data_IF_885408187725
#
_entry.id   IF_885408187725
#
_cell.length_a   1.000
_cell.length_b   1.000
_cell.length_c   1.000
_cell.angle_alpha   90.00
_cell.angle_beta   90.00
_cell.angle_gamma   90.00
#
_symmetry.space_group_name_H-M   'P 1'
#
loop_
_entity.id
_entity.type
_entity.pdbx_description
1 polymer ?
#
# COMPACT_ATOMS: atom_id res chain seq x y z
N UNK A 1 -28.65 17.53 22.55
CA UNK A 1 -28.36 17.37 21.24
C UNK A 1 -27.35 16.54 20.87
N UNK A 2 -27.25 15.38 20.78
CA UNK A 2 -25.94 14.42 20.69
C UNK A 2 -25.38 14.18 19.25
N UNK A 3 -24.69 14.97 18.64
CA UNK A 3 -24.29 14.78 17.30
C UNK A 3 -23.91 13.16 17.76
N UNK A 4 -24.12 12.32 16.85
CA UNK A 4 -23.58 10.64 16.25
C UNK A 4 -22.94 11.45 15.14
N UNK A 5 -21.57 11.35 15.37
CA UNK A 5 -20.28 11.42 14.17
C UNK A 5 -20.67 9.71 13.22
N UNK A 6 -21.11 10.35 12.52
CA UNK A 6 -21.02 8.91 11.31
C UNK A 6 -19.81 8.46 10.74
N UNK A 7 -18.80 7.67 11.70
CA UNK A 7 -17.99 6.83 11.08
C UNK A 7 -17.99 5.95 9.94
N UNK A 8 -17.92 6.93 8.77
CA UNK A 8 -17.94 5.84 7.59
C UNK A 8 -16.40 5.14 7.24
N UNK A 9 -16.55 4.15 6.74
CA UNK A 9 -15.06 3.88 6.21
C UNK A 9 -14.87 5.35 5.02
N UNK A 10 -13.06 5.93 5.41
CA UNK A 10 -12.34 6.38 4.96
C UNK A 10 -11.66 5.99 3.17
N UNK A 11 -12.34 5.96 2.33
CA UNK A 11 -12.01 5.59 1.12
C UNK A 11 -11.28 6.44 0.39
N UNK A 12 -10.22 6.34 -0.54
CA UNK A 12 -9.31 6.92 -1.41
C UNK A 12 -10.61 7.49 -2.56
N UNK A 13 -9.97 9.03 -2.81
CA UNK A 13 -11.42 8.78 -4.62
C UNK A 13 -10.82 7.67 -4.98
N UNK A 14 -12.11 7.21 -5.41
CA UNK A 14 -12.16 5.60 -5.83
C UNK A 14 -11.58 5.68 -7.22
N UNK A 15 -11.62 6.65 -7.95
CA UNK A 15 -11.29 7.15 -9.11
C UNK A 15 -9.68 7.10 -8.98
N UNK A 16 -8.90 7.51 -8.38
CA UNK A 16 -7.39 7.59 -8.55
C UNK A 16 -6.56 6.08 -8.43
N UNK A 17 -7.24 5.50 -7.44
CA UNK A 17 -6.84 4.10 -7.22
C UNK A 17 -7.16 3.28 -8.55
N UNK A 18 -8.44 3.37 -8.82
CA UNK A 18 -8.91 2.85 -10.51
C UNK A 18 -8.43 3.12 -11.48
N UNK A 19 -8.06 4.35 -11.36
CA UNK A 19 -7.19 4.73 -13.04
C UNK A 19 -5.32 4.41 -12.37
N UNK A 20 -5.34 3.64 -11.31
CA UNK A 20 -3.68 3.62 -11.74
C UNK A 20 -3.77 1.96 -12.06
N UNK A 21 -4.77 1.50 -11.46
CA UNK A 21 -5.24 -0.08 -11.62
C UNK A 21 -6.75 -0.63 -11.21
N UNK A 22 -7.16 -1.80 -12.32
CA UNK A 22 -8.57 -2.06 -12.27
C UNK A 22 -8.55 -3.24 -11.11
N UNK A 23 -8.92 -3.02 -10.42
CA UNK A 23 -8.55 -4.44 -9.06
C UNK A 23 -7.63 -3.43 -7.71
N UNK A 24 -7.01 -2.95 -8.04
CA UNK A 24 -5.97 -2.69 -6.59
C UNK A 24 -7.07 -2.32 -5.51
N UNK A 25 -6.38 -2.61 -4.19
CA UNK A 25 -7.05 -2.39 -2.60
C UNK A 25 -7.24 -0.75 -3.05
N UNK A 26 -8.43 -0.49 -2.23
CA UNK A 26 -8.61 0.86 -1.47
C UNK A 26 -8.10 0.97 -0.48
N UNK A 27 -7.17 1.94 -0.02
CA UNK A 27 -7.13 2.45 1.65
C UNK A 27 -8.19 2.81 2.31
N UNK A 28 -8.18 1.98 3.85
CA UNK A 28 -9.39 1.99 4.75
C UNK A 28 -9.90 0.33 4.36
N UNK A 29 -9.18 -0.52 3.36
CA UNK A 29 -10.10 -1.89 3.40
C UNK A 29 -9.72 -2.84 4.19
N UNK A 30 -10.34 -3.40 4.38
CA UNK A 30 -9.74 -4.67 5.54
C UNK A 30 -8.92 -5.64 5.08
N UNK A 31 -8.13 -6.02 5.81
CA UNK A 31 -7.01 -6.69 5.49
C UNK A 31 -7.39 -8.36 4.52
N UNK A 32 -8.61 -8.99 4.84
CA UNK A 32 -9.02 -10.28 4.79
C UNK A 32 -10.27 -9.97 3.53
N UNK A 33 -10.51 -8.60 3.37
CA UNK A 33 -11.26 -8.49 1.71
C UNK A 33 -9.78 -8.05 1.03
N UNK A 34 -8.77 -7.53 0.88
CA UNK A 34 -7.51 -7.55 0.58
C UNK A 34 -6.97 -8.73 0.25
N UNK A 35 -6.89 -9.71 1.15
CA UNK A 35 -6.07 -11.01 0.89
C UNK A 35 -7.17 -11.74 -0.20
N UNK A 36 -8.84 -11.37 -0.23
CA UNK A 36 -9.56 -12.23 -1.25
C UNK A 36 -9.49 -11.39 -2.45
N UNK A 37 -8.67 -10.50 -2.49
CA UNK A 37 -9.14 -9.76 -3.98
C UNK A 37 -8.11 -11.01 -5.21
N UNK A 38 -8.97 -11.00 -5.96
CA UNK A 38 -8.80 -11.48 -7.44
C UNK A 38 -7.00 -11.28 -7.94
N UNK A 39 -6.62 -11.82 -8.36
CA UNK A 39 -5.12 -11.70 -8.60
C UNK A 39 -4.98 -12.51 -9.78
N UNK A 40 -3.97 -12.53 -10.45
CA UNK A 40 -3.35 -13.32 -11.66
C UNK A 40 -3.10 -14.93 -11.03
N UNK A 41 -3.32 -15.59 -11.93
CA UNK A 41 -3.12 -17.37 -11.51
C UNK A 41 -1.50 -17.30 -10.62
N UNK A 42 -1.49 -18.41 -9.64
CA UNK A 42 -0.49 -18.33 -9.14
C UNK A 42 0.54 -17.48 -8.15
N UNK A 43 -0.65 -16.17 -8.20
CA UNK A 43 -0.02 -15.15 -7.52
C UNK A 43 -1.24 -15.32 -5.76
N UNK A 44 -0.11 -14.37 -4.76
CA UNK A 44 -1.03 -14.28 -3.80
C UNK A 44 0.09 -13.35 -3.02
N UNK A 45 -0.96 -12.56 -1.92
CA UNK A 45 -0.43 -11.97 -0.73
C UNK A 45 -0.07 -12.68 -0.07
N UNK A 46 1.36 -12.19 0.54
CA UNK A 46 1.76 -12.66 2.02
C UNK A 46 2.82 -11.45 2.64
N UNK A 47 2.25 -12.09 3.75
CA UNK A 47 2.72 -10.75 4.54
C UNK A 47 3.63 -11.16 5.94
N UNK A 48 4.83 -10.11 6.31
CA UNK A 48 5.55 -10.41 7.13
C UNK A 48 5.38 -11.32 8.55
N UNK A 49 4.10 -11.20 8.71
CA UNK A 49 2.99 -11.85 9.92
C UNK A 49 2.90 -13.41 9.75
N UNK A 50 2.70 -13.60 8.38
CA UNK A 50 1.96 -15.11 7.80
C UNK A 50 2.96 -15.83 8.73
N UNK A 51 2.00 -17.17 9.59
CA UNK A 51 2.50 -17.90 9.84
C UNK A 51 3.43 -18.72 9.14
N UNK A 52 2.63 -19.43 8.23
CA UNK A 52 3.21 -19.98 7.21
C UNK A 52 3.25 -18.90 5.80
N UNK A 53 4.82 -19.02 5.38
CA UNK A 53 5.28 -17.98 4.17
C UNK A 53 5.60 -19.18 3.06
N UNK A 54 5.38 -19.27 1.73
CA UNK A 54 5.77 -19.51 0.58
C UNK A 54 7.97 -19.25 1.09
N UNK A 55 8.28 -20.11 0.29
CA UNK A 55 9.98 -20.41 0.34
C UNK A 55 10.28 -19.21 -0.56
N UNK A 56 10.17 -18.00 -0.14
CA UNK A 56 10.69 -17.04 -1.06
C UNK A 56 11.72 -17.10 -1.79
N UNK A 57 12.44 -16.61 -3.03
CA UNK A 57 13.47 -16.09 -3.61
C UNK A 57 13.91 -15.61 -3.02
N UNK A 58 13.80 -14.26 -2.46
CA UNK A 58 14.33 -13.12 -1.31
C UNK A 58 13.46 -13.36 -0.05
N UNK A 59 14.16 -14.48 1.22
CA UNK A 59 13.53 -14.18 2.43
C UNK A 59 13.59 -13.04 3.21
N UNK A 60 14.82 -12.10 2.78
CA UNK A 60 14.46 -10.40 3.72
C UNK A 60 13.39 -10.03 3.21
N UNK A 61 12.82 -10.28 2.60
CA UNK A 61 11.65 -9.14 1.79
C UNK A 61 10.40 -9.50 2.69
N UNK A 62 10.40 -10.80 3.60
CA UNK A 62 9.21 -10.17 4.22
C UNK A 62 9.54 -11.12 5.88
N UNK A 63 10.70 -10.75 6.18
CA UNK A 63 11.15 -10.82 7.21
C UNK A 63 10.51 -9.98 8.45
N UNK A 64 10.06 -10.68 9.50
CA UNK A 64 9.56 -9.74 10.44
C UNK A 64 9.86 -8.57 11.07
N UNK A 65 9.91 -7.38 10.96
CA UNK A 65 10.64 -6.45 11.21
C UNK A 65 10.57 -5.90 13.11
N UNK A 66 11.34 -6.41 13.47
CA UNK A 66 11.28 -6.49 15.38
C UNK A 66 11.68 -5.25 15.73
N UNK A 67 10.93 -3.99 15.30
CA UNK A 67 11.55 -2.94 15.97
C UNK A 67 9.82 -2.44 17.15
N UNK A 68 10.29 -2.09 18.48
CA UNK A 68 9.40 -1.40 18.99
C UNK A 68 8.44 -0.74 18.74
N UNK A 69 6.89 -1.29 19.02
CA UNK A 69 5.59 -0.66 18.44
C UNK A 69 5.44 -1.10 16.58
N UNK A 70 6.12 -2.63 16.24
CA UNK A 70 6.11 -2.82 14.95
C UNK A 70 4.50 -3.56 14.77
N UNK A 71 4.37 -4.65 16.25
CA UNK A 71 3.09 -5.35 15.97
C UNK A 71 1.40 -5.27 15.49
N UNK A 72 1.85 -3.42 15.65
CA UNK A 72 -0.08 -3.57 15.17
C UNK A 72 0.14 -3.08 13.23
N UNK A 73 1.48 -3.57 12.59
CA UNK A 73 1.69 -3.18 11.30
C UNK A 73 1.76 -4.12 10.61
N UNK A 74 1.14 -5.00 9.61
CA UNK A 74 1.59 -5.91 9.07
C UNK A 74 2.41 -5.43 7.32
N UNK A 75 3.41 -5.51 6.94
CA UNK A 75 4.10 -5.51 5.68
C UNK A 75 3.40 -6.71 4.60
N UNK A 76 3.11 -6.44 3.62
CA UNK A 76 2.59 -7.54 2.58
C UNK A 76 2.92 -6.95 1.35
N UNK A 77 2.84 -8.11 0.07
CA UNK A 77 3.28 -7.57 -1.10
C UNK A 77 2.33 -8.82 -2.03
N UNK A 78 2.62 -8.50 -3.55
CA UNK A 78 2.64 -10.07 -4.58
C UNK A 78 3.82 -10.76 -4.47
N UNK A 79 3.39 -12.43 -4.29
CA UNK A 79 4.63 -13.01 -5.10
C UNK A 79 3.88 -13.94 -5.99
N UNK A 80 4.55 -14.42 -6.65
CA UNK A 80 4.04 -15.67 -8.23
C UNK A 80 4.93 -16.82 -7.68
N UNK A 81 4.21 -18.26 -7.80
CA UNK A 81 5.48 -19.37 -7.49
C UNK A 81 5.49 -19.54 -9.09
N UNK A 82 7.41 -20.14 -9.34
CA UNK A 82 7.76 -20.16 -9.89
C UNK A 82 7.37 -21.65 -10.85
N UNK A 83 6.60 -22.19 -10.07
CA UNK A 83 6.11 -23.71 -10.65
C UNK A 83 7.34 -24.60 -9.84
N UNK A 84 8.66 -24.11 -9.34
CA UNK A 84 9.31 -25.29 -8.57
C UNK A 84 8.60 -24.76 -7.23
N UNK A 85 7.78 -24.41 -7.00
CA UNK A 85 7.53 -23.88 -5.22
C UNK A 85 8.55 -22.97 -4.73
N UNK A 86 9.40 -21.82 -5.58
CA UNK A 86 9.64 -20.55 -4.93
C UNK A 86 8.84 -19.77 -5.20
N UNK A 87 8.60 -18.97 -4.53
CA UNK A 87 7.73 -17.61 -4.69
C UNK A 87 8.88 -16.61 -4.97
N UNK A 88 8.56 -15.57 -6.07
CA UNK A 88 9.12 -14.46 -6.33
C UNK A 88 8.32 -13.49 -6.11
N UNK A 89 9.16 -11.97 -6.33
CA UNK A 89 8.01 -10.95 -6.00
C UNK A 89 7.46 -10.89 -7.49
N UNK A 90 6.54 -10.13 -7.77
CA UNK A 90 5.42 -10.17 -9.05
C UNK A 90 4.85 -8.81 -8.67
N UNK A 91 4.86 -8.33 -10.00
CA UNK A 91 3.75 -7.31 -10.35
C UNK A 91 2.58 -7.47 -10.48
N UNK A 92 1.68 -6.18 -10.28
CA UNK A 92 0.05 -6.13 -10.78
C UNK A 92 0.50 -5.84 -11.99
N UNK A 93 -0.94 -6.01 -12.56
CA UNK A 93 -1.21 -4.89 -13.93
C UNK A 93 -1.85 -3.50 -13.75
N UNK A 94 -1.06 -2.28 -14.11
CA UNK A 94 -1.12 -0.69 -13.87
C UNK A 94 -1.62 -0.12 -14.88
N UNK A 95 -2.14 0.92 -14.64
CA UNK A 95 -2.18 1.73 -16.28
C UNK A 95 -0.55 1.92 -16.83
N UNK A 96 0.81 1.99 -16.27
CA UNK A 96 1.96 2.04 -16.41
C UNK A 96 2.29 0.91 -16.24
N UNK A 97 1.77 -0.12 -16.78
CA UNK A 97 2.41 -1.52 -17.16
C UNK A 97 2.46 -2.38 -16.02
N UNK A 98 2.94 -3.84 -15.67
CA UNK A 98 3.25 -4.79 -14.32
C UNK A 98 3.73 -3.82 -13.54
N UNK A 99 3.58 -3.72 -11.92
CA UNK A 99 4.61 -2.87 -10.99
C UNK A 99 4.30 -3.21 -9.76
N UNK A 100 5.16 -3.41 -8.79
CA UNK A 100 5.54 -4.34 -7.14
C UNK A 100 4.51 -3.56 -6.48
N UNK A 101 3.07 -4.11 -6.27
CA UNK A 101 2.31 -4.19 -5.16
C UNK A 101 3.07 -4.50 -3.86
N UNK A 102 2.88 -3.34 -3.20
CA UNK A 102 3.19 -3.24 -1.72
C UNK A 102 2.22 -2.38 -0.88
N UNK A 103 2.05 -3.49 0.19
CA UNK A 103 0.95 -3.32 0.90
C UNK A 103 1.28 -2.93 2.57
N UNK A 104 0.26 -1.85 3.24
CA UNK A 104 1.30 -1.68 4.62
C UNK A 104 -0.29 -1.60 5.17
N UNK A 105 -0.70 -2.47 6.16
CA UNK A 105 -2.17 -2.57 7.14
C UNK A 105 -1.26 -2.22 8.86
N UNK A 106 -2.48 -1.50 9.06
CA UNK A 106 -2.25 -0.79 10.61
C UNK A 106 -3.33 -1.50 11.34
N UNK A 107 -3.57 -2.09 12.46
CA UNK A 107 -4.34 -2.53 13.26
C UNK A 107 -5.09 -1.34 13.92
N UNK A 108 -6.46 -0.98 13.69
CA UNK A 108 -7.48 -0.10 14.31
C UNK A 108 -8.57 -0.61 15.42
N UNK A 109 -8.50 -0.18 16.36
CA UNK A 109 -9.57 -0.28 17.62
C UNK A 109 -8.25 -1.36 18.19
N UNK A 110 -9.20 -2.13 19.10
CA UNK A 110 -8.95 -3.35 19.66
C UNK A 110 -9.44 -4.67 18.85
N UNK A 111 -8.72 -5.59 18.94
CA UNK A 111 -9.18 -7.29 18.63
C UNK A 111 -8.62 -7.48 17.30
N UNK A 112 -6.93 -7.21 16.78
CA UNK A 112 -6.27 -7.28 16.02
C UNK A 112 -6.99 -7.20 14.39
N UNK A 113 -7.92 -6.08 14.30
CA UNK A 113 -8.70 -5.62 13.05
C UNK A 113 -7.81 -5.01 12.07
N UNK A 114 -6.81 -5.28 10.56
CA UNK A 114 -6.29 -4.25 10.37
C UNK A 114 -6.89 -4.01 8.93
N UNK A 115 -7.00 -2.78 8.75
CA UNK A 115 -6.65 -1.69 7.38
C UNK A 115 -5.79 -1.91 6.84
N UNK A 116 -6.07 -1.54 5.42
CA UNK A 116 -4.98 -0.86 4.46
C UNK A 116 -4.63 0.64 4.67
N UNK A 117 -3.80 0.87 5.49
CA UNK A 117 -3.18 2.25 5.83
C UNK A 117 -2.58 2.62 4.31
N UNK A 118 -1.79 1.90 3.76
CA UNK A 118 -1.57 2.45 2.51
C UNK A 118 -0.91 1.67 1.36
N UNK A 119 -1.24 1.54 0.15
CA UNK A 119 -0.38 0.79 -0.83
C UNK A 119 0.79 1.67 -1.46
N UNK A 120 1.59 0.90 -2.37
CA UNK A 120 2.57 1.56 -3.06
C UNK A 120 2.88 0.58 -4.03
N UNK A 121 3.03 1.22 -5.44
CA UNK A 121 3.26 0.86 -6.66
C UNK A 121 4.43 0.95 -7.54
N UNK A 122 5.66 0.30 -7.28
CA UNK A 122 6.58 0.04 -7.79
C UNK A 122 7.09 -0.32 -9.17
N UNK A 123 7.28 0.69 -10.15
CA UNK A 123 6.66 0.72 -11.54
C UNK A 123 8.37 0.80 -12.20
N UNK A 124 8.93 1.34 -13.19
CA UNK A 124 9.81 1.56 -14.28
C UNK A 124 9.88 2.90 -14.31
N UNK A 125 11.29 3.82 -13.82
CA UNK A 125 11.35 5.68 -14.50
C UNK A 125 11.12 5.81 -15.38
N UNK A 126 11.29 4.82 -16.39
CA UNK A 126 10.28 5.50 -17.86
C UNK A 126 9.29 5.90 -17.63
N UNK A 127 8.28 5.56 -16.84
CA UNK A 127 6.73 5.77 -16.43
C UNK A 127 6.31 6.91 -15.89
N UNK A 128 7.24 7.45 -15.53
CA UNK A 128 7.20 8.34 -14.59
C UNK A 128 6.66 9.14 -15.10
N UNK A 129 6.96 10.60 -16.07
CA UNK A 129 6.32 11.28 -16.81
C UNK A 129 4.28 10.87 -16.78
N UNK A 130 4.26 9.66 -17.80
CA UNK A 130 3.26 9.13 -17.80
C UNK A 130 1.74 9.32 -16.48
N UNK A 131 2.76 8.45 -15.47
CA UNK A 131 2.47 8.34 -14.07
C UNK A 131 2.14 9.92 -13.63
N UNK A 132 3.05 10.56 -13.39
CA UNK A 132 2.69 12.20 -13.27
C UNK A 132 1.88 13.12 -14.13
N UNK A 133 2.12 12.71 -15.60
CA UNK A 133 0.81 13.50 -16.25
C UNK A 133 -0.74 12.80 -15.66
N UNK A 134 -1.10 11.67 -15.58
CA UNK A 134 -2.25 10.75 -15.32
C UNK A 134 -2.81 11.31 -13.75
N UNK A 135 -1.98 11.32 -12.33
CA UNK A 135 -2.34 12.29 -11.67
C UNK A 135 -2.37 13.48 -11.29
N UNK A 136 -1.62 14.43 -11.99
CA UNK A 136 -1.76 15.67 -12.33
C UNK A 136 -3.38 16.29 -13.03
N UNK A 137 -3.89 15.27 -14.24
CA UNK A 137 -4.89 15.20 -14.74
C UNK A 137 -6.15 15.01 -13.41
N UNK A 138 -6.18 13.85 -12.70
CA UNK A 138 -6.82 14.01 -11.80
C UNK A 138 -7.14 14.71 -10.28
N UNK A 139 -5.88 14.84 -9.68
CA UNK A 139 -5.60 15.51 -8.98
C UNK A 139 -5.03 16.96 -8.71
N UNK A 140 -5.19 17.64 -9.78
CA UNK A 140 -4.53 18.86 -10.34
C UNK A 140 -3.22 18.74 -9.86
N UNK A 141 -2.52 20.38 -9.69
CA UNK A 141 -1.21 20.43 -9.65
C UNK A 141 -0.51 20.15 -8.26
N UNK A 142 0.62 19.12 -8.15
CA UNK A 142 1.07 18.98 -6.57
C UNK A 142 1.20 19.81 -5.69
N UNK A 143 0.47 19.46 -4.72
CA UNK A 143 1.08 20.48 -3.06
C UNK A 143 2.85 20.44 -2.51
N UNK A 144 3.15 19.45 -3.06
CA UNK A 144 4.80 19.37 -3.10
C UNK A 144 5.71 18.67 -3.90
N UNK A 145 6.29 19.81 -4.42
CA UNK A 145 7.32 19.27 -6.05
C UNK A 145 8.70 19.60 -5.72
N UNK A 146 9.67 17.98 -5.91
CA UNK A 146 10.83 18.00 -5.99
C UNK A 146 11.31 17.46 -6.81
N UNK A 147 12.46 17.39 -7.23
CA UNK A 147 13.33 16.64 -8.56
C UNK A 147 12.70 15.20 -8.85
N UNK A 148 12.71 14.54 -7.83
CA UNK A 148 12.72 13.44 -7.37
C UNK A 148 11.16 12.57 -6.66
N UNK A 149 10.31 13.78 -6.70
CA UNK A 149 9.21 13.82 -6.11
C UNK A 149 8.09 15.17 -5.80
N UNK A 150 6.80 14.06 -5.83
CA UNK A 150 5.73 15.05 -6.08
C UNK A 150 4.45 14.43 -4.97
N UNK A 151 4.14 15.48 -4.35
CA UNK A 151 2.93 15.02 -3.42
C UNK A 151 1.41 15.61 -3.53
N UNK A 152 0.77 15.21 -3.55
CA UNK A 152 -0.98 15.45 -3.52
C UNK A 152 -1.50 15.00 -2.11
N UNK A 153 -2.77 15.69 -1.50
CA UNK A 153 -2.94 15.52 -0.25
C UNK A 153 -4.60 16.79 -0.45
N UNK A 154 -5.37 15.44 0.24
CA UNK A 154 -6.73 16.35 0.92
C UNK A 154 -6.77 15.73 2.28
N UNK A 155 -7.98 15.51 2.72
CA UNK A 155 -8.41 15.76 4.29
C UNK A 155 -8.51 14.06 4.79
N UNK A 156 -8.27 13.34 3.45
CA UNK A 156 -8.65 11.87 3.37
C UNK A 156 -7.53 10.95 3.64
N UNK A 157 -6.78 11.19 2.50
CA UNK A 157 -6.05 11.09 1.30
C UNK A 157 -4.20 11.65 1.14
N UNK A 158 -3.33 10.79 0.92
CA UNK A 158 -2.20 11.83 0.56
C UNK A 158 -1.39 10.33 -0.47
N UNK A 159 -1.30 11.28 -1.53
CA UNK A 159 -0.56 10.41 -3.01
C UNK A 159 0.57 11.20 -2.91
N UNK A 160 1.94 10.25 -2.73
CA UNK A 160 3.45 10.32 -3.04
C UNK A 160 3.56 9.66 -4.26
N UNK A 161 4.51 10.57 -4.87
CA UNK A 161 5.33 9.63 -5.94
C UNK A 161 6.86 10.49 -5.81
N UNK A 162 7.60 9.17 -5.83
CA UNK A 162 8.82 9.66 -6.14
C UNK A 162 10.24 8.62 -5.90
N UNK A 163 11.06 8.54 -6.48
CA UNK A 163 12.31 8.16 -6.50
C UNK A 163 13.00 7.78 -5.49
N UNK A 164 13.15 6.42 -5.38
CA UNK A 164 14.76 6.21 -3.97
C UNK A 164 15.60 5.85 -4.34
N UNK A 165 16.37 6.80 -3.87
CA UNK A 165 18.03 6.63 -4.31
C UNK A 165 18.17 5.26 -4.26
N UNK A 166 17.83 4.39 -3.42
CA UNK A 166 18.46 2.55 -3.84
C UNK A 166 17.90 2.17 -4.94
N UNK A 167 16.85 2.87 -5.39
CA UNK A 167 16.34 2.13 -6.96
C UNK A 167 16.09 3.09 -7.28
N UNK A 168 16.87 3.66 -8.17
CA UNK A 168 17.06 4.77 -9.09
C UNK A 168 16.07 4.51 -10.25
N UNK A 169 16.25 3.74 -11.44
CA UNK A 169 15.46 2.87 -12.28
C UNK A 169 14.70 2.45 -11.88
N UNK A 170 13.38 2.99 -10.55
CA UNK A 170 12.45 2.39 -10.03
C UNK A 170 11.57 3.74 -9.96
N UNK A 171 9.75 4.00 -10.30
CA UNK A 171 9.71 4.61 -9.08
C UNK A 171 8.09 3.74 -8.10
N UNK A 172 8.29 4.78 -7.22
CA UNK A 172 6.87 4.40 -6.49
C UNK A 172 5.45 5.69 -6.56
N UNK A 173 4.53 5.12 -6.43
CA UNK A 173 3.22 5.70 -6.30
C UNK A 173 2.85 4.78 -5.19
N UNK A 174 2.76 6.01 -3.96
CA UNK A 174 2.51 5.43 -2.44
C UNK A 174 0.93 5.86 -2.31
N UNK A 175 -0.25 5.04 -2.23
CA UNK A 175 -1.67 5.50 -2.26
C UNK A 175 -1.85 5.49 -0.33
N UNK A 176 -2.52 6.65 -0.02
CA UNK A 176 -3.39 6.19 1.48
C UNK A 176 -3.87 6.75 2.05
N UNK A 177 -4.46 6.42 3.29
CA UNK A 177 -5.25 7.30 4.51
C UNK A 177 -4.59 7.88 5.17
N UNK A 178 -4.76 9.24 5.42
CA UNK A 178 -4.01 9.79 6.49
C UNK A 178 -4.14 9.56 8.14
N UNK A 179 -5.79 9.28 8.11
CA UNK A 179 -5.43 9.07 9.94
C UNK A 179 -5.28 7.27 10.21
N UNK A 180 -5.67 6.34 9.04
CA UNK A 180 -4.69 5.33 9.34
C UNK A 180 -2.83 5.39 9.34
N UNK A 181 -2.51 6.29 8.31
CA UNK A 181 -1.13 6.80 8.51
C UNK A 181 -0.18 6.93 9.63
N UNK A 182 -1.29 8.11 10.08
CA UNK A 182 -0.97 8.37 11.81
C UNK A 182 -0.93 7.23 12.47
N UNK A 183 -1.99 6.16 12.72
CA UNK A 183 -1.39 5.36 13.69
C UNK A 183 -0.19 4.58 13.64
N UNK A 184 0.43 4.01 12.11
CA UNK A 184 1.75 3.66 12.16
C UNK A 184 2.84 4.53 12.67
N UNK A 185 2.90 6.25 13.05
CA UNK A 185 3.92 6.31 13.63
C UNK A 185 3.46 6.56 15.22
N UNK A 186 2.25 6.26 15.59
CA UNK A 186 1.80 6.00 17.12
C UNK A 186 2.34 4.60 17.80
N UNK A 187 3.54 4.76 18.50
CA UNK A 187 3.29 3.23 19.63
C UNK A 187 2.29 3.24 19.95
N UNK A 188 1.53 1.66 19.54
CA UNK A 188 0.22 1.68 19.57
C UNK A 188 0.00 2.44 21.23
N UNK A 189 -1.36 2.81 21.18
CA UNK A 189 -1.78 2.99 22.65
C UNK A 189 -2.70 1.78 23.25
N UNK A 190 -1.94 1.25 23.84
CA UNK A 190 -2.13 0.24 25.09
C UNK A 190 -2.87 0.81 25.74
N UNK A 191 -3.91 0.63 25.51
CA UNK A 191 -5.13 1.09 26.82
C UNK A 191 -5.03 0.04 27.43
N UNK A 192 -4.09 0.18 28.41
CA UNK A 192 -4.13 -0.78 29.87
C UNK A 192 -5.26 -0.38 30.40
N UNK A 193 -6.52 -1.11 30.26
CA UNK A 193 -7.80 -1.06 31.66
C UNK A 193 -7.04 -2.63 32.19
#
# INVERSE_FOLDING_TARGET
>A
MVLIAAWGPAMADPKVVRALGEGLPQPGAQMEDVRAMKLAPDRRIVCESDVEKPRLANPGLMQAQRSRGADHVRRCAVFVDDGKGVWSLAGVPTVFGDARLWLIFVEQGSQGRYRLAQFSLWGRNSEWDKAAGLLGSMLGEPATQADRMLGWKDEQHETLMFIDDKYPDEFAIAVGDVRLRKLMRSPGTSNRE
#
